data_IF_460660106590
#
_entry.id   IF_460660106590
#
_cell.length_a   1.000
_cell.length_b   1.000
_cell.length_c   1.000
_cell.angle_alpha   90.00
_cell.angle_beta   90.00
_cell.angle_gamma   90.00
#
_symmetry.space_group_name_H-M   'P 1'
#
loop_
_entity.id
_entity.type
_entity.pdbx_description
1 polymer ?
#
# COMPACT_ATOMS: atom_id res chain seq x y z
N UNK A 1 -18.13 1.84 -43.02
CA UNK A 1 -17.44 0.91 -41.45
C UNK A 1 -16.15 1.43 -41.01
N UNK A 2 -15.89 1.91 -40.48
CA UNK A 2 -14.90 2.14 -39.49
C UNK A 2 -14.35 1.25 -38.39
N UNK A 3 -13.61 0.04 -38.68
CA UNK A 3 -13.11 -1.07 -37.70
C UNK A 3 -12.12 -0.18 -36.82
N UNK A 4 -12.91 0.38 -35.81
CA UNK A 4 -11.31 0.86 -35.26
C UNK A 4 -11.40 -0.19 -34.10
N UNK A 5 -9.88 -0.61 -34.24
CA UNK A 5 -8.71 -1.68 -33.80
C UNK A 5 -9.23 -1.39 -32.59
N UNK A 6 -9.56 -1.03 -31.15
CA UNK A 6 -9.11 -1.04 -30.34
C UNK A 6 -8.01 -1.87 -29.16
N UNK A 7 -7.17 -1.16 -28.92
CA UNK A 7 -5.72 -1.55 -28.61
C UNK A 7 -6.58 -2.81 -27.15
N UNK A 8 -5.49 -3.99 -27.52
CA UNK A 8 -6.05 -5.11 -26.06
C UNK A 8 -6.22 -4.25 -24.44
N UNK A 9 -5.84 -3.29 -24.28
CA UNK A 9 -5.11 -2.97 -22.45
C UNK A 9 -6.45 -2.28 -22.30
N UNK A 10 -8.27 -2.92 -23.14
CA UNK A 10 -9.18 -2.48 -22.63
C UNK A 10 -10.63 -3.67 -22.17
N UNK A 11 -9.60 -5.06 -22.60
CA UNK A 11 -10.24 -5.78 -21.87
C UNK A 11 -9.86 -6.53 -20.10
N UNK A 12 -9.80 -5.83 -19.75
CA UNK A 12 -10.45 -6.06 -17.81
C UNK A 12 -11.39 -6.22 -17.66
N UNK A 13 -11.76 -7.58 -18.31
CA UNK A 13 -12.27 -9.06 -18.01
C UNK A 13 -12.03 -9.46 -16.55
N UNK A 14 -12.18 -9.45 -15.68
CA UNK A 14 -11.81 -9.06 -14.02
C UNK A 14 -11.13 -10.39 -13.74
N UNK A 15 -9.84 -10.23 -13.15
CA UNK A 15 -8.52 -10.81 -12.54
C UNK A 15 -7.61 -11.16 -13.46
N UNK A 16 -6.94 -10.28 -13.65
CA UNK A 16 -5.82 -10.36 -14.06
C UNK A 16 -5.40 -11.42 -13.22
N UNK A 17 -4.30 -12.54 -14.18
CA UNK A 17 -3.78 -13.78 -13.28
C UNK A 17 -2.78 -12.85 -12.83
N UNK A 18 -2.67 -12.26 -11.41
CA UNK A 18 -1.57 -12.07 -10.87
C UNK A 18 -0.42 -12.79 -10.52
N UNK A 19 -0.57 -13.84 -10.71
CA UNK A 19 0.09 -15.52 -10.95
C UNK A 19 1.06 -15.18 -11.71
N UNK A 20 0.89 -14.67 -12.44
CA UNK A 20 2.50 -14.60 -13.71
C UNK A 20 3.58 -14.50 -12.98
N UNK A 21 4.29 -15.55 -13.31
CA UNK A 21 5.50 -15.05 -12.29
C UNK A 21 6.39 -14.75 -13.21
N UNK A 22 6.12 -14.31 -14.43
CA UNK A 22 6.87 -13.79 -15.73
C UNK A 22 7.07 -11.81 -15.66
N UNK A 23 5.88 -11.37 -15.05
CA UNK A 23 6.00 -10.19 -13.84
C UNK A 23 6.77 -9.92 -12.99
N UNK A 24 7.33 -8.75 -13.70
CA UNK A 24 8.34 -7.92 -12.84
C UNK A 24 7.09 -7.04 -11.07
N UNK A 25 7.76 -7.16 -10.50
CA UNK A 25 6.95 -6.60 -9.47
C UNK A 25 8.17 -6.43 -8.46
N UNK A 26 7.21 -5.08 -7.34
CA UNK A 26 7.89 -4.54 -6.49
C UNK A 26 6.58 -4.46 -4.86
N UNK A 27 7.37 -4.69 -3.46
CA UNK A 27 6.64 -3.90 -2.71
C UNK A 27 6.74 -2.64 -2.78
N UNK A 28 5.52 -2.15 -2.50
CA UNK A 28 5.31 -0.48 -2.04
C UNK A 28 4.85 -0.67 -0.65
N UNK A 29 5.81 -0.10 0.85
CA UNK A 29 5.58 -0.01 2.16
C UNK A 29 5.00 1.19 2.16
N UNK A 30 3.87 1.71 2.32
CA UNK A 30 3.05 2.68 2.53
C UNK A 30 3.00 3.05 4.04
N UNK A 31 3.35 4.54 3.81
CA UNK A 31 3.38 5.10 5.41
C UNK A 31 3.22 4.46 6.74
N UNK A 32 4.19 3.38 6.65
CA UNK A 32 4.63 2.70 8.18
C UNK A 32 5.31 3.60 8.93
N UNK A 33 5.30 4.49 9.48
CA UNK A 33 5.67 5.90 10.42
C UNK A 33 5.50 5.93 11.43
N UNK A 34 6.49 6.34 12.50
CA UNK A 34 5.96 7.13 13.83
C UNK A 34 5.32 7.92 13.64
N UNK A 35 4.85 8.64 12.42
CA UNK A 35 4.09 9.67 12.54
C UNK A 35 2.44 9.70 13.27
N UNK A 36 2.23 8.24 13.24
CA UNK A 36 0.92 7.73 13.34
C UNK A 36 0.64 7.64 15.16
N UNK A 37 1.65 6.85 15.23
CA UNK A 37 2.15 6.74 16.94
C UNK A 37 1.22 8.49 17.41
N UNK A 38 1.48 9.58 17.32
CA UNK A 38 1.24 10.55 17.70
C UNK A 38 -0.40 11.03 17.56
N UNK A 39 -0.84 9.99 16.61
CA UNK A 39 -2.38 10.43 16.78
C UNK A 39 -3.71 10.10 17.76
N UNK A 40 -4.15 11.06 18.33
CA UNK A 40 -5.11 10.13 18.89
C UNK A 40 -5.86 9.19 19.00
N UNK A 41 -6.12 9.27 17.62
CA UNK A 41 -7.06 7.32 17.12
C UNK A 41 -5.97 5.91 17.02
N UNK A 42 -4.46 6.33 17.76
CA UNK A 42 -3.63 5.47 17.70
C UNK A 42 -3.52 4.32 18.49
N UNK A 43 -3.52 2.97 17.89
CA UNK A 43 -4.02 2.56 19.14
C UNK A 43 -3.07 0.93 19.11
N UNK A 44 -2.54 0.65 19.99
CA UNK A 44 -1.62 -0.49 19.81
C UNK A 44 -1.87 -2.19 19.67
N UNK A 45 -3.59 -1.83 19.61
CA UNK A 45 -4.01 -3.56 19.68
C UNK A 45 -3.67 -4.61 18.76
N UNK A 46 -3.99 -3.81 17.28
CA UNK A 46 -3.69 -4.51 16.42
C UNK A 46 -2.62 -4.63 15.61
N UNK A 47 -1.44 -3.39 16.35
CA UNK A 47 -0.32 -3.17 16.00
C UNK A 47 0.81 -4.55 16.33
N UNK A 48 0.93 -5.82 16.65
CA UNK A 48 1.76 -6.60 16.98
C UNK A 48 1.27 -7.23 15.90
N UNK A 49 0.15 -7.49 15.48
CA UNK A 49 -0.26 -8.63 14.34
C UNK A 49 0.24 -7.88 13.08
N UNK A 50 0.25 -6.43 13.11
CA UNK A 50 0.16 -5.80 11.58
C UNK A 50 2.08 -5.99 11.71
N UNK A 51 2.46 -5.86 12.30
CA UNK A 51 4.36 -5.80 12.47
C UNK A 51 4.51 -6.96 12.34
N UNK A 52 3.99 -8.24 12.80
CA UNK A 52 4.68 -9.34 12.11
C UNK A 52 4.53 -9.46 10.81
N UNK A 53 2.91 -9.45 10.24
CA UNK A 53 2.79 -9.57 8.90
C UNK A 53 3.48 -9.02 8.25
N UNK A 54 3.68 -7.55 8.18
CA UNK A 54 4.66 -6.62 7.83
C UNK A 54 6.04 -6.88 7.11
N UNK A 55 6.46 -7.34 8.32
CA UNK A 55 8.10 -8.01 8.68
C UNK A 55 7.97 -9.23 7.87
N UNK A 56 7.50 -9.93 7.97
CA UNK A 56 7.73 -11.28 6.94
C UNK A 56 7.23 -11.35 5.68
N UNK A 57 6.78 -10.02 5.37
CA UNK A 57 6.35 -9.95 3.87
C UNK A 57 7.83 -8.94 3.35
N UNK A 58 8.24 -7.97 4.09
CA UNK A 58 9.37 -7.52 3.20
C UNK A 58 10.65 -8.50 3.75
N UNK A 59 10.70 -9.43 4.37
CA UNK A 59 11.70 -10.71 4.76
C UNK A 59 11.75 -11.30 3.60
N UNK A 60 10.45 -11.89 3.21
CA UNK A 60 10.05 -12.57 2.30
C UNK A 60 10.79 -11.63 0.39
N UNK A 61 10.10 -10.67 0.41
CA UNK A 61 10.44 -10.37 -0.77
C UNK A 61 11.62 -10.05 -0.96
N UNK A 62 12.45 -9.57 0.25
CA UNK A 62 13.88 -9.63 0.10
C UNK A 62 14.76 -10.81 -0.07
N UNK A 63 14.35 -12.07 0.17
CA UNK A 63 14.62 -13.06 0.28
C UNK A 63 14.73 -13.03 -1.27
N UNK A 64 13.30 -13.18 -1.83
CA UNK A 64 13.25 -12.83 -3.49
C UNK A 64 13.93 -12.14 -4.62
N UNK A 65 14.52 -11.39 -3.82
CA UNK A 65 15.30 -10.74 -4.71
C UNK A 65 14.23 -9.08 -5.55
N UNK A 66 12.73 -9.24 -4.72
CA UNK A 66 11.94 -8.03 -5.17
C UNK A 66 11.89 -6.87 -4.64
N UNK A 67 12.50 -5.75 -5.25
CA UNK A 67 12.35 -4.25 -5.27
C UNK A 67 11.49 -3.43 -4.18
N UNK A 68 12.24 -3.18 -2.91
CA UNK A 68 11.38 -2.36 -1.89
C UNK A 68 11.07 -0.94 -2.19
N UNK A 69 9.98 -0.51 -2.65
CA UNK A 69 9.69 1.05 -2.09
C UNK A 69 8.95 1.43 -1.12
N UNK A 70 9.77 2.73 -0.40
CA UNK A 70 9.32 3.19 0.72
C UNK A 70 8.58 4.13 0.55
N UNK A 71 7.43 4.58 1.23
CA UNK A 71 6.51 5.59 0.66
C UNK A 71 6.28 6.66 2.05
N UNK A 72 6.32 7.34 2.72
CA UNK A 72 6.02 8.56 3.32
C UNK A 72 5.13 9.63 3.37
N UNK A 73 4.63 9.87 4.50
CA UNK A 73 3.36 10.74 4.02
C UNK A 73 4.17 12.23 5.06
N UNK A 74 3.89 13.40 4.38
CA UNK A 74 4.56 14.67 4.88
C UNK A 74 2.83 14.99 4.65
N UNK A 75 2.72 16.14 5.61
CA UNK A 75 1.36 17.26 5.26
C UNK A 75 1.57 18.31 6.54
N UNK A 76 0.38 18.86 6.28
CA UNK A 76 0.11 20.16 7.22
C UNK A 76 1.26 21.30 7.33
N UNK A 77 1.19 21.82 8.40
CA UNK A 77 2.30 23.06 8.83
C UNK A 77 3.66 22.78 9.08
N UNK A 78 4.73 23.17 8.40
CA UNK A 78 6.15 22.54 9.08
C UNK A 78 6.36 23.16 10.41
N UNK A 79 6.15 22.66 11.13
CA UNK A 79 6.45 22.60 12.60
C UNK A 79 6.67 21.71 13.55
N UNK A 80 7.44 21.50 14.29
CA UNK A 80 8.01 20.48 15.39
C UNK A 80 6.58 19.70 16.00
N UNK A 81 5.25 20.49 16.10
CA UNK A 81 4.08 20.11 16.56
C UNK A 81 3.47 18.69 15.83
N UNK A 82 3.36 18.58 14.58
CA UNK A 82 2.79 18.57 13.54
C UNK A 82 3.83 17.12 13.21
N UNK A 83 3.04 16.05 13.84
CA UNK A 83 4.09 14.62 13.63
C UNK A 83 4.02 13.94 11.84
N UNK A 84 3.77 14.85 11.30
CA UNK A 84 3.44 14.57 9.34
C UNK A 84 4.67 15.57 9.20
N UNK A 85 5.17 16.76 9.40
CA UNK A 85 5.82 17.49 9.38
C UNK A 85 7.78 17.01 9.27
N UNK A 86 8.23 17.04 7.80
CA UNK A 86 9.43 16.18 7.81
C UNK A 86 10.67 17.11 8.95
N UNK A 87 10.16 18.09 9.89
CA UNK A 87 10.77 18.67 10.48
C UNK A 87 10.53 18.27 12.13
N UNK A 88 9.69 17.28 12.14
CA UNK A 88 8.72 16.72 13.68
C UNK A 88 9.98 15.33 14.07
N UNK A 89 10.57 15.28 13.33
CA UNK A 89 11.85 13.96 13.49
C UNK A 89 10.78 12.49 13.39
N UNK A 90 9.16 12.84 13.45
CA UNK A 90 8.44 11.23 13.21
C UNK A 90 8.31 11.01 11.78
N UNK A 91 8.51 11.13 10.61
CA UNK A 91 8.60 10.99 9.30
C UNK A 91 9.87 10.10 9.18
N UNK A 92 9.36 8.71 9.74
CA UNK A 92 10.64 7.75 9.86
C UNK A 92 9.97 6.14 9.79
N UNK A 93 10.29 5.35 9.54
CA UNK A 93 10.45 4.44 9.76
C UNK A 93 9.35 3.69 11.22
N UNK A 94 8.33 2.99 11.64
CA UNK A 94 8.65 2.31 13.05
C UNK A 94 9.18 1.74 13.26
N UNK A 95 9.49 1.87 15.22
CA UNK A 95 11.19 1.35 15.20
C UNK A 95 11.00 -0.53 15.07
N UNK A 96 9.89 -0.82 15.11
CA UNK A 96 9.64 -2.52 15.09
C UNK A 96 9.45 -2.67 13.74
N UNK A 97 9.82 -2.32 12.54
CA UNK A 97 9.46 -2.60 11.25
C UNK A 97 10.99 -3.14 10.70
N UNK A 98 11.19 -4.10 10.09
CA UNK A 98 11.98 -5.00 9.92
C UNK A 98 12.85 -3.70 8.69
N UNK A 99 14.07 -4.03 8.73
CA UNK A 99 15.03 -2.77 8.44
C UNK A 99 15.31 -3.25 6.91
N UNK A 100 15.51 -2.47 6.04
CA UNK A 100 15.75 -3.41 4.20
C UNK A 100 15.84 -1.58 3.45
N UNK A 101 17.14 -2.10 2.76
CA UNK A 101 17.22 -1.41 1.61
C UNK A 101 16.17 -0.88 0.52
N UNK A 102 15.57 0.07 0.30
CA UNK A 102 14.70 0.54 -0.37
C UNK A 102 15.62 1.09 -1.68
N UNK A 103 15.12 0.59 -2.41
CA UNK A 103 15.36 0.85 -4.33
C UNK A 103 14.58 1.91 -4.49
N UNK A 104 13.54 2.67 -3.81
CA UNK A 104 13.52 4.20 -3.92
C UNK A 104 12.67 4.38 -2.41
N UNK A 105 12.53 5.63 -1.98
CA UNK A 105 12.03 6.15 -1.03
C UNK A 105 10.83 7.39 -1.65
N UNK A 106 10.29 7.61 -1.20
CA UNK A 106 9.35 8.96 -1.97
C UNK A 106 8.41 9.67 -0.73
N UNK A 107 8.40 10.86 -0.87
CA UNK A 107 7.84 11.53 0.33
C UNK A 107 6.29 12.00 -0.74
N UNK A 108 4.91 11.46 0.25
CA UNK A 108 3.97 12.19 -0.66
C UNK A 108 2.75 13.19 0.49
N UNK A 109 2.23 13.77 0.12
CA UNK A 109 1.37 14.91 0.66
C UNK A 109 -0.25 14.46 0.14
N UNK A 110 -0.46 13.45 -0.51
CA UNK A 110 -1.80 13.10 -1.07
C UNK A 110 -2.27 11.43 -0.67
N UNK A 111 -2.95 11.10 -0.77
CA UNK A 111 -3.49 9.85 -0.37
C UNK A 111 -2.91 8.51 -1.05
N UNK A 112 -3.04 8.79 -2.31
CA UNK A 112 -2.01 8.16 -3.23
C UNK A 112 -1.01 8.13 -3.78
N UNK A 113 -0.25 7.40 -3.40
CA UNK A 113 1.42 7.23 -3.45
C UNK A 113 1.64 7.81 -4.98
N UNK A 114 0.71 7.67 -5.63
CA UNK A 114 0.92 8.28 -7.28
C UNK A 114 1.11 9.84 -7.33
N UNK A 115 0.23 10.63 -6.58
CA UNK A 115 -0.12 11.78 -7.00
C UNK A 115 1.07 12.44 -6.10
N UNK A 116 1.48 13.26 -7.11
CA UNK A 116 2.52 14.62 -6.52
C UNK A 116 3.85 14.24 -6.21
N UNK A 117 4.13 12.52 -6.63
CA UNK A 117 5.79 11.84 -6.43
C UNK A 117 6.05 11.84 -7.57
N UNK A 118 7.49 11.06 -7.60
CA UNK A 118 7.91 10.31 -9.18
C UNK A 118 7.69 8.68 -8.88
N UNK A 119 6.76 7.98 -8.01
CA UNK A 119 6.79 6.72 -8.21
C UNK A 119 6.60 6.07 -9.41
N UNK A 120 5.53 6.61 -10.16
CA UNK A 120 4.96 5.97 -11.48
C UNK A 120 5.72 6.06 -12.40
N UNK A 121 6.85 7.26 -12.16
CA UNK A 121 7.71 6.99 -13.56
C UNK A 121 9.12 6.29 -13.24
N UNK A 122 9.24 6.15 -11.73
CA UNK A 122 10.30 5.10 -11.37
C UNK A 122 9.54 3.46 -11.54
N UNK A 123 8.43 3.56 -11.38
CA UNK A 123 7.89 2.05 -11.67
C UNK A 123 7.72 1.62 -13.46
N UNK A 124 7.78 2.57 -14.53
CA UNK A 124 7.73 2.41 -15.84
C UNK A 124 9.31 2.27 -15.99
N UNK A 125 9.77 3.14 -16.00
CA UNK A 125 11.80 2.95 -16.09
C UNK A 125 11.86 1.81 -15.14
N UNK A 126 11.65 1.28 -14.32
CA UNK A 126 12.05 -0.20 -13.54
C UNK A 126 11.29 -1.59 -14.26
N UNK A 127 10.12 -0.99 -15.51
CA UNK A 127 9.78 -2.27 -15.78
C UNK A 127 8.77 -3.36 -14.91
N UNK A 128 8.23 -2.33 -13.88
CA UNK A 128 7.31 -2.53 -12.85
C UNK A 128 6.09 -3.23 -13.66
N UNK A 129 5.32 -4.31 -13.41
CA UNK A 129 3.68 -4.65 -13.75
C UNK A 129 3.20 -5.13 -12.72
N UNK A 130 3.45 -5.45 -11.57
CA UNK A 130 2.89 -6.20 -10.51
C UNK A 130 3.19 -5.20 -9.50
N UNK A 131 2.57 -4.64 -8.42
CA UNK A 131 2.48 -3.56 -7.01
C UNK A 131 2.05 -4.37 -6.08
N UNK A 132 2.99 -4.91 -4.84
CA UNK A 132 2.25 -5.64 -3.58
C UNK A 132 2.26 -4.34 -3.07
N UNK A 133 0.89 -4.13 -2.25
CA UNK A 133 0.73 -2.94 -1.67
C UNK A 133 0.49 -3.36 -0.07
N UNK A 134 1.10 -2.66 0.86
CA UNK A 134 0.77 -2.74 2.21
C UNK A 134 1.17 -1.77 2.77
N UNK A 135 1.16 -1.37 4.30
CA UNK A 135 1.61 -0.32 5.36
C UNK A 135 -0.03 0.16 5.61
N UNK A 136 0.15 1.42 6.36
CA UNK A 136 -0.54 2.41 6.95
C UNK A 136 -1.50 3.60 5.96
N UNK A 137 -2.72 3.62 6.12
CA UNK A 137 -4.16 3.25 6.33
C UNK A 137 -4.50 2.00 5.75
N UNK A 138 -5.31 0.96 5.76
CA UNK A 138 -5.99 0.29 4.83
C UNK A 138 -7.41 0.98 4.28
N UNK A 139 -7.91 1.67 4.51
CA UNK A 139 -8.78 2.24 3.63
C UNK A 139 -8.98 3.84 3.22
N UNK A 140 -7.44 4.13 3.56
CA UNK A 140 -7.16 5.34 3.27
C UNK A 140 -5.69 5.39 2.27
N UNK A 141 -4.58 5.21 2.79
CA UNK A 141 -3.30 5.34 1.52
C UNK A 141 -3.01 4.17 0.96
N UNK A 142 -3.85 2.91 1.23
CA UNK A 142 -3.19 1.50 1.09
C UNK A 142 -4.73 1.44 0.02
N UNK A 143 -5.54 1.86 0.25
CA UNK A 143 -6.43 1.45 -1.17
C UNK A 143 -6.63 2.70 -2.15
N UNK A 144 -6.48 3.58 -2.24
CA UNK A 144 -6.41 4.95 -2.90
C UNK A 144 -5.33 4.67 -3.85
N UNK A 145 -4.02 4.26 -3.25
CA UNK A 145 -2.64 3.83 -3.86
C UNK A 145 -3.22 2.54 -4.51
N UNK A 146 -3.95 1.71 -4.42
CA UNK A 146 -4.37 0.90 -4.63
C UNK A 146 -5.06 0.74 -6.04
N UNK A 147 -6.00 1.66 -6.15
CA UNK A 147 -7.08 2.03 -7.14
C UNK A 147 -6.70 2.78 -7.99
N UNK A 148 -5.80 3.34 -7.36
CA UNK A 148 -4.95 4.49 -8.31
C UNK A 148 -3.70 3.54 -9.32
N UNK A 149 -3.50 2.78 -8.74
CA UNK A 149 -2.53 1.79 -9.79
C UNK A 149 -3.41 1.21 -10.67
N UNK A 150 -4.33 0.57 -9.99
CA UNK A 150 -5.50 -0.14 -10.93
C UNK A 150 -5.57 0.61 -12.35
N UNK A 151 -6.23 1.56 -11.83
CA UNK A 151 -6.62 2.47 -13.19
C UNK A 151 -5.39 2.90 -14.12
N UNK A 152 -4.04 2.75 -13.39
CA UNK A 152 -2.66 3.02 -14.68
C UNK A 152 -2.65 1.72 -15.05
N UNK A 153 -3.41 0.32 -14.87
CA UNK A 153 -3.12 -0.78 -15.46
C UNK A 153 -1.76 -1.34 -14.90
N UNK A 154 -1.41 -1.37 -13.59
CA UNK A 154 -1.01 -2.46 -12.87
C UNK A 154 -1.61 -3.43 -12.22
N UNK A 155 -1.14 -4.69 -12.34
CA UNK A 155 -1.65 -5.84 -11.86
C UNK A 155 -1.25 -5.26 -10.11
N UNK A 156 -2.58 -5.48 -9.14
CA UNK A 156 -1.73 -5.40 -7.67
C UNK A 156 -2.41 -6.02 -6.79
N UNK A 157 -1.46 -6.56 -5.81
CA UNK A 157 -1.67 -7.66 -5.09
C UNK A 157 -1.72 -6.53 -3.49
N UNK A 158 -3.15 -7.07 -2.96
CA UNK A 158 -3.55 -5.85 -1.51
C UNK A 158 -3.13 -7.26 -0.94
N UNK A 159 -2.11 -6.80 0.19
CA UNK A 159 -1.80 -8.11 1.15
C UNK A 159 -2.85 -7.63 2.26
N UNK A 160 -3.80 -7.74 2.65
CA UNK A 160 -4.50 -7.24 3.74
C UNK A 160 -4.10 -7.45 5.34
N UNK A 161 -3.48 -8.66 5.28
CA UNK A 161 -2.85 -8.70 7.14
C UNK A 161 -1.87 -7.60 7.21
N UNK A 162 -0.91 -7.19 6.05
CA UNK A 162 0.19 -6.47 6.14
C UNK A 162 -0.65 -4.95 6.43
N UNK A 163 -1.61 -4.57 6.41
CA UNK A 163 -2.23 -3.19 6.79
C UNK A 163 -3.01 -3.04 7.87
N UNK A 164 -2.68 -1.88 8.23
CA UNK A 164 -2.93 -1.35 9.63
C UNK A 164 -4.33 -0.43 9.55
N UNK A 165 -5.19 -0.11 9.95
CA UNK A 165 -6.20 0.97 10.19
C UNK A 165 -6.54 0.64 11.93
N UNK A 166 -7.44 1.43 12.09
CA UNK A 166 -7.98 2.08 13.58
C UNK A 166 -9.56 2.48 13.21
N UNK A 167 -10.10 2.23 14.54
CA UNK A 167 -11.45 2.58 14.78
C UNK A 167 -11.76 3.74 14.10
N UNK A 168 -13.32 3.57 14.18
CA UNK A 168 -13.83 4.98 13.07
C UNK A 168 -14.84 5.16 14.02
N UNK A 169 -15.56 6.62 14.00
CA UNK A 169 -16.98 6.82 13.97
C UNK A 169 -17.76 6.98 13.26
N UNK A 170 -18.58 5.94 12.92
CA UNK A 170 -19.40 7.22 11.83
C UNK A 170 -20.64 8.21 12.19
N UNK A 171 -20.98 8.87 11.31
CA UNK A 171 -21.93 9.53 11.45
C UNK A 171 -23.11 10.03 12.46
N UNK A 172 -23.72 8.46 12.58
CA UNK A 172 -24.48 8.60 13.74
C UNK A 172 -23.89 8.72 15.18
N UNK A 173 -22.78 8.38 15.26
CA UNK A 173 -22.02 8.23 15.98
C UNK A 173 -21.51 6.73 16.97
N UNK A 174 -21.92 6.10 16.26
CA UNK A 174 -21.76 4.25 16.12
C UNK A 174 -20.48 4.22 15.85
N UNK A 175 -19.56 2.97 16.49
CA UNK A 175 -18.28 2.60 16.35
C UNK A 175 -18.51 1.88 15.19
N UNK A 176 -17.21 1.96 13.85
CA UNK A 176 -16.80 1.88 12.47
C UNK A 176 -15.60 1.31 13.62
N UNK A 177 -15.84 -0.34 13.37
CA UNK A 177 -14.36 -0.90 13.85
C UNK A 177 -13.19 -1.57 12.92
N UNK A 178 -12.17 -1.43 13.53
CA UNK A 178 -10.74 -1.68 12.35
C UNK A 178 -10.77 -2.61 11.53
N UNK A 179 -11.74 -4.34 12.10
CA UNK A 179 -12.19 -5.30 11.51
C UNK A 179 -13.46 -4.95 10.75
N UNK A 180 -14.14 -4.18 10.35
CA UNK A 180 -15.46 -3.71 9.72
C UNK A 180 -15.03 -3.36 8.69
N UNK A 181 -13.51 -1.58 8.94
CA UNK A 181 -12.96 -1.19 7.67
C UNK A 181 -12.53 -2.32 7.13
N UNK A 182 -11.30 -3.53 7.44
CA UNK A 182 -10.50 -4.05 6.66
C UNK A 182 -11.61 -4.95 5.95
N UNK A 183 -12.66 -5.60 6.15
CA UNK A 183 -13.34 -6.67 5.84
C UNK A 183 -14.07 -5.68 4.40
N UNK A 184 -14.49 -4.32 4.52
CA UNK A 184 -15.47 -3.56 3.31
C UNK A 184 -14.43 -3.46 2.64
N UNK A 185 -13.01 -2.83 3.14
CA UNK A 185 -11.52 -2.63 2.07
C UNK A 185 -11.24 -4.10 1.17
N UNK A 186 -11.54 -5.10 1.44
CA UNK A 186 -10.94 -6.43 1.14
C UNK A 186 -12.59 -6.31 0.29
N UNK A 187 -13.22 -6.59 0.14
CA UNK A 187 -14.81 -6.82 -0.19
C UNK A 187 -14.85 -6.04 -1.48
N UNK A 188 -14.63 -4.37 -1.28
CA UNK A 188 -14.52 -3.63 -2.48
C UNK A 188 -13.28 -3.65 -3.52
N UNK A 189 -12.64 -4.32 -3.06
CA UNK A 189 -10.72 -4.29 -3.87
C UNK A 189 -11.19 -5.51 -4.66
N UNK A 190 -11.38 -6.68 -3.89
CA UNK A 190 -11.73 -7.52 -4.58
C UNK A 190 -12.03 -8.12 -6.03
N UNK A 191 -11.59 -8.75 -6.82
CA UNK A 191 -11.57 -9.29 -8.24
C UNK A 191 -12.38 -7.47 -9.19
N UNK A 192 -11.78 -6.25 -8.22
CA UNK A 192 -12.05 -4.92 -9.02
C UNK A 192 -11.03 -4.28 -9.36
N UNK A 193 -9.86 -4.12 -8.42
CA UNK A 193 -8.98 -3.33 -8.24
C UNK A 193 -7.63 -3.97 -7.93
N UNK A 194 -7.72 -5.45 -7.12
CA UNK A 194 -6.62 -6.21 -6.91
C UNK A 194 -7.26 -7.24 -6.38
N UNK A 195 -6.18 -8.18 -6.49
CA UNK A 195 -6.19 -9.51 -5.88
C UNK A 195 -5.40 -9.43 -4.48
N UNK A 196 -7.13 -9.09 -3.30
CA UNK A 196 -6.80 -9.31 -1.99
C UNK A 196 -6.22 -10.67 -1.64
N UNK A 197 -5.08 -10.34 -0.40
CA UNK A 197 -4.39 -12.21 -0.35
C UNK A 197 -3.75 -11.67 0.90
N UNK A 198 -3.20 -12.92 1.35
CA UNK A 198 -2.27 -12.72 2.34
C UNK A 198 -0.85 -12.63 2.48
N UNK A 199 0.05 -12.28 3.30
CA UNK A 199 1.28 -12.23 3.38
C UNK A 199 2.03 -13.40 2.52
N UNK A 200 1.66 -14.96 2.50
CA UNK A 200 1.89 -15.87 2.04
C UNK A 200 1.36 -15.98 0.93
N UNK A 201 0.19 -16.10 0.31
CA UNK A 201 -0.05 -15.82 -1.28
C UNK A 201 0.61 -14.54 -2.27
N UNK A 202 1.15 -13.51 -1.17
CA UNK A 202 1.62 -12.16 -2.28
C UNK A 202 2.84 -13.18 -2.33
N UNK A 203 3.98 -13.87 -0.99
CA UNK A 203 5.02 -14.59 -1.77
C UNK A 203 5.27 -15.41 -2.49
N UNK A 204 4.16 -16.28 -2.94
CA UNK A 204 3.91 -17.39 -3.86
C UNK A 204 3.53 -16.68 -5.30
N UNK A 205 3.06 -15.64 -5.50
CA UNK A 205 3.38 -15.09 -6.31
C UNK A 205 3.96 -13.81 -6.78
N UNK A 206 5.27 -14.04 -6.10
CA UNK A 206 6.23 -12.80 -6.18
C UNK A 206 7.92 -13.28 -6.53
N UNK A 207 8.19 -13.45 -7.44
CA UNK A 207 9.50 -13.93 -8.36
C UNK A 207 10.09 -13.32 -9.08
#
# INVERSE_FOLDING_TARGET
RIETDMPRYFLHTGGSDTTDPTMKNCLIVIDAQESFRQRPYFTERDLPAYLASQNALIEGCVARGVPLVRIFHVDGPKTLANAFAAESGHVRPLAELAAFDAAATFHKSRHSAMVGTQLQVWLTQNGIQKIIVSGIRTEQCCETTTRHASDLGYAVDYVLDATLTFDMTHLDGSLLTAADIKARTAAVLTDRFARVCSVQQALDGAA
#
